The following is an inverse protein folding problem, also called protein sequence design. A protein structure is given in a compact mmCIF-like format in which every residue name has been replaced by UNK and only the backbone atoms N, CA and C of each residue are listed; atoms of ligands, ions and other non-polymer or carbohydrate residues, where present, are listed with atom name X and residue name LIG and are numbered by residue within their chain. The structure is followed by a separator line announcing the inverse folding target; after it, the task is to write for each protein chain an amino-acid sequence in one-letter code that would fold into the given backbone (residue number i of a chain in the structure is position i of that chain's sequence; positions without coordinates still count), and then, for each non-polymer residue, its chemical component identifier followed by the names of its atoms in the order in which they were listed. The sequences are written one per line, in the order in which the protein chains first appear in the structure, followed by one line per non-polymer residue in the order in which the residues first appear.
data_IF_221602779955
#
_entry.id   IF_221602779955
#
_cell.length_a   1.000
_cell.length_b   1.000
_cell.length_c   1.000
_cell.angle_alpha   90.00
_cell.angle_beta   90.00
_cell.angle_gamma   90.00
#
_symmetry.space_group_name_H-M   'P 1'
#
loop_
_entity.id
_entity.type
_entity.pdbx_description
1 polymer ?
#
# COMPACT_ATOMS: atom_id res chain seq x y z
N UNK A 1 4.53 -18.57 36.31
CA UNK A 1 3.98 -17.57 37.07
C UNK A 1 4.55 -16.80 37.54
N UNK A 2 5.13 -15.80 36.73
CA UNK A 2 5.53 -14.36 37.22
C UNK A 2 4.88 -13.25 36.55
N UNK A 3 4.26 -12.21 37.75
CA UNK A 3 3.27 -10.90 37.55
C UNK A 3 3.19 -10.38 36.25
N UNK A 4 1.66 -10.67 35.85
CA UNK A 4 0.91 -9.48 34.73
C UNK A 4 0.14 -9.00 35.43
N UNK A 5 0.34 -8.38 36.49
CA UNK A 5 -0.48 -7.33 36.67
C UNK A 5 0.11 -6.16 36.34
N UNK A 6 -0.18 -6.00 34.88
CA UNK A 6 0.40 -4.56 34.17
C UNK A 6 -1.30 -3.79 34.45
N UNK A 7 -1.05 -3.27 34.91
CA UNK A 7 -2.52 -1.56 35.23
C UNK A 7 -2.82 -1.69 33.45
N UNK A 8 -4.17 -1.78 33.71
CA UNK A 8 -4.71 -1.67 32.19
C UNK A 8 -4.45 -0.31 31.93
N UNK A 9 -3.60 0.22 30.90
CA UNK A 9 -3.17 1.48 30.65
C UNK A 9 -3.99 1.68 29.68
N UNK A 10 -4.49 2.48 29.86
CA UNK A 10 -5.99 3.50 28.71
C UNK A 10 -5.02 4.01 27.64
N UNK A 11 -4.74 3.35 26.45
CA UNK A 11 -4.05 3.94 25.32
C UNK A 11 -4.73 4.90 24.32
N UNK A 12 -6.13 4.70 25.28
CA UNK A 12 -6.85 5.48 24.34
C UNK A 12 -7.11 6.92 24.71
N UNK A 13 -6.65 7.01 25.82
CA UNK A 13 -6.11 8.82 26.24
C UNK A 13 -4.94 9.09 25.90
N UNK A 14 -3.96 8.30 25.43
CA UNK A 14 -2.60 8.89 24.77
C UNK A 14 -2.77 9.43 23.52
N UNK A 15 -4.01 9.50 23.10
CA UNK A 15 -4.72 9.61 21.64
C UNK A 15 -4.28 8.39 20.45
N UNK A 16 -4.22 7.37 20.78
CA UNK A 16 -3.43 5.63 20.15
C UNK A 16 -4.55 5.31 19.72
N UNK A 17 -4.98 4.99 18.39
CA UNK A 17 -6.18 4.70 17.86
C UNK A 17 -6.06 2.63 17.94
N UNK A 18 -6.28 2.09 19.00
CA UNK A 18 -6.33 0.92 19.35
C UNK A 18 -6.77 0.03 18.65
N UNK A 19 -7.92 0.09 18.30
CA UNK A 19 -8.65 -0.67 16.61
C UNK A 19 -7.79 -0.88 15.61
N UNK A 20 -6.93 0.05 15.25
CA UNK A 20 -5.88 0.03 14.13
C UNK A 20 -5.33 -1.11 13.95
N UNK A 21 -4.65 -1.56 12.72
CA UNK A 21 -3.65 -2.81 12.78
C UNK A 21 -2.52 -2.45 13.59
N UNK A 22 -2.13 -1.05 13.19
CA UNK A 22 -0.52 -0.43 13.24
C UNK A 22 -0.28 -1.20 14.62
N UNK A 23 -1.34 -0.52 15.60
CA UNK A 23 -1.25 -0.69 16.99
C UNK A 23 -1.51 -1.85 17.85
N UNK A 24 -2.21 -2.72 16.79
CA UNK A 24 -2.52 -4.51 17.50
C UNK A 24 -1.07 -4.70 17.52
N UNK A 25 -0.57 -4.82 16.26
CA UNK A 25 1.05 -5.05 16.03
C UNK A 25 1.66 -5.21 16.63
N UNK A 26 2.27 -4.07 17.23
CA UNK A 26 3.04 -3.05 18.33
C UNK A 26 2.57 -3.61 19.04
N UNK A 27 1.83 -3.78 19.83
CA UNK A 27 0.84 -4.20 21.16
C UNK A 27 1.70 -5.82 21.32
N UNK A 28 1.20 -6.18 20.18
CA UNK A 28 1.61 -7.88 20.43
C UNK A 28 2.79 -8.13 20.63
N UNK A 29 3.86 -7.16 19.80
CA UNK A 29 5.04 -7.38 19.63
C UNK A 29 5.82 -6.51 20.93
N UNK A 30 4.91 -6.25 21.63
CA UNK A 30 5.59 -5.33 23.29
C UNK A 30 6.42 -4.42 23.11
N UNK A 31 6.00 -3.57 21.74
CA UNK A 31 6.75 -2.41 21.76
C UNK A 31 5.92 -1.05 21.87
N UNK A 32 5.45 -1.35 22.69
CA UNK A 32 4.34 -0.42 23.31
C UNK A 32 4.20 -0.81 24.93
N UNK A 33 4.99 -1.08 25.34
CA UNK A 33 5.25 -1.24 26.64
C UNK A 33 5.70 -0.16 27.56
N UNK A 34 7.06 0.58 26.86
CA UNK A 34 7.52 1.66 27.49
C UNK A 34 6.54 2.81 27.13
N UNK A 35 5.75 3.74 27.83
CA UNK A 35 5.77 4.75 27.81
C UNK A 35 5.86 5.86 28.38
N UNK A 36 6.89 6.96 27.02
CA UNK A 36 7.24 8.34 27.39
C UNK A 36 6.04 9.24 26.87
N UNK A 37 5.32 9.84 27.99
CA UNK A 37 4.02 10.50 28.22
C UNK A 37 4.23 12.29 27.36
N UNK A 38 5.94 12.33 27.93
CA UNK A 38 6.27 13.55 27.80
C UNK A 38 6.89 13.66 26.33
N UNK A 39 7.57 12.53 25.54
CA UNK A 39 7.76 12.36 24.04
C UNK A 39 6.38 12.49 23.56
N UNK A 40 5.67 11.16 24.02
CA UNK A 40 3.50 12.01 23.26
C UNK A 40 3.44 12.99 23.30
N UNK A 41 3.26 14.23 24.31
CA UNK A 41 3.31 15.51 24.65
C UNK A 41 4.13 16.48 22.89
N UNK A 42 5.06 16.18 23.19
CA UNK A 42 6.28 16.69 22.03
C UNK A 42 5.99 16.02 21.00
N UNK A 43 5.12 15.00 20.29
CA UNK A 43 4.40 14.85 19.02
C UNK A 43 3.04 15.34 19.05
N UNK A 44 2.61 15.34 19.94
CA UNK A 44 1.03 16.28 19.69
C UNK A 44 1.84 17.38 19.56
N UNK A 45 2.22 18.01 20.06
CA UNK A 45 2.82 19.55 19.72
C UNK A 45 3.37 20.10 18.65
N UNK A 46 4.25 18.81 17.94
CA UNK A 46 5.35 19.13 16.35
C UNK A 46 4.02 19.18 15.52
N UNK A 47 3.11 17.76 15.53
CA UNK A 47 1.73 17.86 14.60
C UNK A 47 0.85 19.03 14.72
N UNK A 48 0.23 19.72 15.95
CA UNK A 48 -0.65 20.31 15.70
C UNK A 48 -0.01 21.78 15.04
N UNK A 49 1.59 22.20 15.46
CA UNK A 49 2.01 22.99 15.06
C UNK A 49 2.31 23.28 13.17
N UNK A 50 2.92 22.13 12.86
CA UNK A 50 3.16 22.13 11.70
C UNK A 50 2.39 20.91 10.53
N UNK A 51 1.08 20.56 11.01
CA UNK A 51 0.12 20.03 10.23
C UNK A 51 -1.62 20.29 10.74
N UNK A 52 -1.93 20.90 12.46
CA UNK A 52 -2.68 21.74 12.93
C UNK A 52 -3.44 20.34 13.29
N UNK A 53 -3.65 19.17 13.58
CA UNK A 53 -4.54 18.28 14.28
C UNK A 53 -3.46 16.85 15.11
N UNK A 54 -3.93 17.41 16.02
CA UNK A 54 -3.25 15.69 16.73
C UNK A 54 -3.07 14.56 16.30
N UNK A 55 -2.33 13.38 15.96
CA UNK A 55 -2.25 12.26 15.90
C UNK A 55 -1.95 11.06 16.65
N UNK A 56 -2.26 9.77 15.78
CA UNK A 56 -1.74 8.61 16.50
C UNK A 56 -0.48 8.70 16.84
N UNK A 57 0.19 8.24 17.75
CA UNK A 57 1.92 8.21 17.95
C UNK A 57 2.13 7.22 18.22
N UNK A 58 1.28 5.64 17.87
CA UNK A 58 1.58 4.63 17.60
C UNK A 58 3.33 4.17 17.45
N UNK A 59 3.18 4.47 16.12
CA UNK A 59 4.40 4.33 15.33
C UNK A 59 5.80 5.27 15.94
N UNK A 60 5.13 6.40 16.79
CA UNK A 60 6.82 7.12 17.43
C UNK A 60 7.06 6.29 18.50
N UNK A 61 6.29 5.93 19.42
CA UNK A 61 6.25 5.32 20.46
C UNK A 61 7.24 3.55 19.77
N UNK A 62 6.56 3.07 19.11
CA UNK A 62 7.05 2.06 18.22
C UNK A 62 8.75 1.96 17.68
N UNK A 63 8.72 3.04 17.34
CA UNK A 63 10.55 3.25 16.96
C UNK A 63 11.22 3.61 18.50
N UNK A 64 10.38 3.99 19.51
CA UNK A 64 11.92 5.32 20.35
C UNK A 64 11.69 3.42 21.10
N UNK A 65 10.93 2.40 21.53
CA UNK A 65 11.20 1.25 22.39
C UNK A 65 12.45 0.02 21.19
N UNK A 66 12.02 0.27 20.08
CA UNK A 66 12.71 -0.30 19.17
C UNK A 66 14.25 0.24 19.05
N UNK A 67 14.49 1.43 19.21
CA UNK A 67 15.61 2.06 18.84
C UNK A 67 16.21 2.95 19.63
N UNK A 68 15.35 3.86 20.59
CA UNK A 68 15.57 4.58 21.38
C UNK A 68 15.67 6.11 20.75
N UNK A 69 15.43 5.88 19.51
CA UNK A 69 14.81 7.15 18.76
C UNK A 69 13.80 7.98 19.25
N UNK A 70 13.48 9.43 19.55
CA UNK A 70 12.64 10.09 19.24
C UNK A 70 12.61 11.09 18.36
N UNK A 71 11.77 10.55 17.41
CA UNK A 71 11.99 11.32 15.92
C UNK A 71 9.76 11.71 16.16
N UNK A 72 9.87 12.98 16.43
CA UNK A 72 8.41 13.74 16.69
C UNK A 72 8.20 13.62 14.78
N UNK A 73 9.20 13.67 14.06
CA UNK A 73 8.52 14.00 12.40
C UNK A 73 8.32 12.74 11.73
N UNK A 74 7.70 11.43 12.60
CA UNK A 74 7.60 10.64 11.54
C UNK A 74 5.91 10.19 11.20
N UNK A 75 5.90 9.67 10.26
CA UNK A 75 4.84 9.98 9.64
C UNK A 75 3.62 8.52 9.95
N UNK A 76 2.67 8.87 10.54
CA UNK A 76 1.69 7.97 10.65
C UNK A 76 1.16 7.27 9.46
N UNK A 77 0.93 6.16 8.90
CA UNK A 77 0.81 5.31 7.59
C UNK A 77 -0.30 5.62 6.92
N UNK A 78 -1.67 6.19 7.61
CA UNK A 78 -3.10 6.84 7.37
C UNK A 78 -2.74 8.24 6.68
N UNK A 79 -2.13 9.05 7.50
CA UNK A 79 -1.87 10.34 6.87
C UNK A 79 -1.36 10.16 6.11
N UNK A 80 -0.16 9.64 5.93
CA UNK A 80 0.81 8.92 4.19
C UNK A 80 -0.08 9.18 3.29
N UNK A 81 -0.92 7.61 3.42
CA UNK A 81 -1.24 7.28 2.59
C UNK A 81 -2.76 7.88 1.84
N UNK A 82 -3.49 8.62 3.02
CA UNK A 82 -4.95 8.95 2.41
C UNK A 82 -4.85 10.77 2.24
N UNK A 83 -3.74 11.45 3.10
CA UNK A 83 -3.72 13.07 2.75
C UNK A 83 -2.31 13.20 2.06
N UNK A 84 -1.16 12.99 2.48
CA UNK A 84 -0.04 13.48 1.92
C UNK A 84 0.11 13.25 0.66
N UNK A 85 0.53 11.10 0.02
CA UNK A 85 0.31 11.39 -0.89
C UNK A 85 -0.52 11.62 -2.12
N UNK A 86 -1.68 11.60 -2.00
CA UNK A 86 -2.98 12.01 -2.66
C UNK A 86 -2.48 13.58 -3.66
N UNK A 87 -2.31 14.35 -2.66
CA UNK A 87 -1.78 15.82 -3.13
C UNK A 87 -0.49 15.81 -3.67
N UNK A 88 0.47 14.83 -3.57
CA UNK A 88 1.98 14.89 -4.17
C UNK A 88 1.70 13.98 -5.49
N UNK A 89 0.99 12.86 -6.19
CA UNK A 89 0.71 11.74 -6.73
C UNK A 89 -0.83 12.15 -7.91
N UNK A 90 -0.44 11.73 -8.70
CA UNK A 90 -1.67 11.85 -9.65
C UNK A 90 -1.99 10.33 -10.22
N UNK A 91 -2.76 9.93 -9.22
CA UNK A 91 -2.94 8.30 -9.36
C UNK A 91 -3.85 7.92 -10.35
N UNK A 92 -4.32 9.12 -11.01
CA UNK A 92 -5.44 8.51 -12.25
C UNK A 92 -3.91 8.09 -13.21
N UNK A 93 -2.76 8.22 -13.46
CA UNK A 93 -1.93 8.26 -14.40
C UNK A 93 -0.75 7.09 -13.69
N UNK A 94 -1.67 6.59 -12.56
CA UNK A 94 -0.60 5.52 -11.95
C UNK A 94 -0.86 4.34 -13.40
N UNK A 95 -1.89 3.72 -13.55
CA UNK A 95 -1.98 2.78 -14.33
C UNK A 95 -1.15 2.44 -15.84
N UNK A 96 -0.93 3.74 -16.44
CA UNK A 96 0.31 3.77 -17.67
C UNK A 96 1.51 3.19 -17.29
N UNK A 97 1.80 3.45 -15.49
CA UNK A 97 3.21 3.39 -15.13
C UNK A 97 3.42 1.80 -14.53
N UNK A 98 2.56 1.27 -14.68
CA UNK A 98 2.72 -0.04 -13.76
C UNK A 98 3.00 -1.54 -14.80
N UNK A 99 2.69 -1.65 -15.93
CA UNK A 99 2.93 -2.48 -16.85
C UNK A 99 4.49 -3.04 -16.88
N UNK A 100 4.93 -3.72 -16.70
CA UNK A 100 6.71 -3.92 -16.69
C UNK A 100 6.84 -3.89 -17.76
N UNK A 101 6.27 -4.10 -19.31
CA UNK A 101 6.64 -4.02 -20.68
C UNK A 101 6.64 -2.66 -21.11
N UNK A 102 6.17 -1.74 -20.41
CA UNK A 102 6.41 -0.16 -21.14
C UNK A 102 7.67 0.72 -19.52
N UNK A 103 8.21 -0.62 -19.08
CA UNK A 103 9.02 0.11 -18.19
C UNK A 103 10.48 0.54 -18.93
N UNK A 104 11.05 0.27 -19.98
CA UNK A 104 11.63 0.96 -21.03
C UNK A 104 11.34 2.33 -21.90
N UNK A 105 10.07 2.14 -22.25
CA UNK A 105 9.52 3.69 -22.63
C UNK A 105 9.09 4.48 -21.61
N UNK A 106 8.55 4.34 -20.45
CA UNK A 106 7.96 5.58 -19.69
C UNK A 106 9.22 5.98 -19.06
N UNK A 107 10.04 4.61 -18.32
CA UNK A 107 10.91 4.64 -16.96
C UNK A 107 12.21 5.40 -17.72
N UNK A 108 12.73 4.28 -18.73
CA UNK A 108 13.52 4.37 -19.62
C UNK A 108 15.27 4.21 -18.31
N UNK A 109 15.37 3.51 -17.80
CA UNK A 109 16.16 3.39 -16.73
C UNK A 109 17.63 3.21 -17.15
N UNK A 110 18.66 3.75 -16.68
CA UNK A 110 19.98 3.87 -17.43
C UNK A 110 20.36 2.22 -17.74
N UNK A 111 19.91 1.67 -16.59
CA UNK A 111 20.00 0.09 -16.80
C UNK A 111 18.99 -0.52 -16.07
N UNK A 112 18.61 -1.83 -16.39
CA UNK A 112 17.43 -2.58 -16.11
C UNK A 112 17.75 -4.49 -16.27
N UNK A 113 16.95 -4.97 -15.87
CA UNK A 113 17.31 -6.23 -15.83
C UNK A 113 17.00 -6.48 -17.96
N UNK A 114 17.31 -7.48 -18.20
CA UNK A 114 17.73 -7.41 -20.07
C UNK A 114 16.63 -8.11 -20.14
N UNK A 115 15.55 -7.71 -20.96
CA UNK A 115 14.60 -8.27 -21.61
C UNK A 115 14.99 -9.66 -22.68
N UNK A 116 14.52 -10.52 -22.68
CA UNK A 116 14.32 -11.47 -23.89
C UNK A 116 13.09 -11.27 -24.79
N UNK A 117 12.23 -11.51 -23.98
CA UNK A 117 10.92 -10.99 -24.85
C UNK A 117 9.73 -10.37 -23.72
N UNK A 118 8.61 -10.07 -24.83
CA UNK A 118 7.80 -9.44 -24.48
C UNK A 118 6.50 -9.86 -24.84
N UNK A 119 5.29 -10.01 -24.05
CA UNK A 119 4.37 -10.19 -24.47
C UNK A 119 2.96 -9.52 -23.98
N UNK A 120 2.42 -8.43 -25.06
CA UNK A 120 1.32 -7.85 -24.81
C UNK A 120 0.31 -7.81 -25.59
N UNK A 121 -0.54 -8.43 -24.87
CA UNK A 121 -2.24 -8.64 -25.25
C UNK A 121 -2.07 -9.61 -26.19
N UNK A 122 -1.20 -10.77 -25.79
CA UNK A 122 -1.25 -12.10 -27.21
C UNK A 122 -0.52 -11.96 -28.04
N UNK A 123 0.44 -10.53 -28.45
CA UNK A 123 1.92 -10.18 -29.55
C UNK A 123 3.24 -10.29 -28.61
N UNK A 124 4.27 -11.03 -29.98
CA UNK A 124 5.08 -10.80 -29.03
C UNK A 124 5.98 -9.30 -29.40
N UNK A 125 7.10 -9.26 -28.67
CA UNK A 125 7.94 -8.09 -28.89
C UNK A 125 9.00 -8.30 -28.22
N UNK A 126 10.15 -8.04 -29.26
CA UNK A 126 11.94 -8.28 -28.49
C UNK A 126 12.47 -7.41 -27.74
N UNK A 127 13.15 -7.40 -27.56
CA UNK A 127 13.65 -6.13 -26.12
C UNK A 127 13.53 -4.55 -26.85
N UNK A 128 14.11 -4.61 -27.87
CA UNK A 128 13.97 -3.21 -28.66
C UNK A 128 12.36 -2.49 -29.02
N UNK A 129 11.07 -3.35 -28.58
CA UNK A 129 9.81 -3.26 -28.99
C UNK A 129 9.41 -3.46 -30.52
N UNK A 130 10.32 -4.07 -31.15
CA UNK A 130 9.80 -5.01 -32.62
C UNK A 130 9.16 -5.74 -32.44
N UNK A 131 7.71 -6.00 -33.10
CA UNK A 131 6.96 -6.81 -33.06
C UNK A 131 7.43 -7.91 -33.66
N UNK A 132 7.50 -9.64 -33.15
CA UNK A 132 7.85 -10.69 -32.93
C UNK A 132 6.96 -11.67 -33.75
N UNK A 133 7.28 -12.22 -34.35
CA UNK A 133 5.78 -13.78 -34.74
C UNK A 133 6.24 -14.52 -32.92
N UNK A 134 5.55 -16.05 -33.36
CA UNK A 134 5.87 -17.24 -32.18
C UNK A 134 7.50 -17.51 -32.42
N UNK A 135 7.72 -17.97 -33.87
CA UNK A 135 8.94 -19.14 -34.14
C UNK A 135 9.76 -18.34 -33.87
N UNK A 136 10.27 -16.77 -33.69
CA UNK A 136 11.18 -15.91 -33.66
C UNK A 136 11.46 -15.56 -31.80
N UNK A 137 10.05 -15.93 -31.76
CA UNK A 137 10.05 -15.60 -29.63
C UNK A 137 10.94 -16.96 -29.23
N UNK A 138 10.47 -17.94 -29.88
CA UNK A 138 11.17 -19.27 -29.35
C UNK A 138 12.41 -19.76 -29.43
N UNK A 139 12.97 -18.83 -30.69
CA UNK A 139 14.24 -18.93 -31.13
C UNK A 139 15.34 -17.95 -30.13
N UNK A 140 14.70 -16.74 -29.59
CA UNK A 140 15.17 -16.26 -28.62
C UNK A 140 15.06 -16.86 -27.17
N UNK A 141 14.42 -18.16 -26.86
CA UNK A 141 14.31 -18.76 -25.99
C UNK A 141 15.36 -19.55 -25.90
N UNK A 142 15.54 -20.21 -27.07
CA UNK A 142 16.81 -21.18 -27.50
C UNK A 142 17.87 -20.73 -27.43
N UNK A 143 17.96 -19.40 -27.87
CA UNK A 143 19.56 -19.11 -27.73
C UNK A 143 19.74 -18.72 -26.27
N UNK A 144 18.61 -18.66 -25.11
CA UNK A 144 19.58 -17.96 -24.13
C UNK A 144 20.33 -19.25 -23.35
N UNK A 145 21.32 -18.75 -22.71
CA UNK A 145 22.22 -19.46 -21.98
C UNK A 145 22.65 -18.97 -20.51
N UNK A 146 22.00 -18.85 -19.94
CA UNK A 146 21.44 -18.42 -18.80
C UNK A 146 20.46 -18.59 -17.99
N UNK A 147 19.84 -18.63 -16.54
CA UNK A 147 18.30 -18.45 -16.40
C UNK A 147 17.92 -17.31 -16.22
N UNK A 148 16.37 -17.84 -16.81
CA UNK A 148 15.15 -16.84 -17.13
C UNK A 148 14.17 -16.27 -16.05
N UNK A 149 13.86 -15.01 -16.46
CA UNK A 149 12.40 -15.07 -14.88
C UNK A 149 11.37 -14.42 -15.78
N UNK A 150 10.45 -15.69 -15.82
CA UNK A 150 8.85 -15.01 -16.31
C UNK A 150 8.43 -14.35 -15.41
N UNK A 151 7.66 -13.13 -15.68
CA UNK A 151 6.52 -12.29 -14.76
C UNK A 151 5.36 -12.23 -15.28
N UNK A 152 3.96 -11.63 -15.07
CA UNK A 152 3.13 -11.22 -15.05
C UNK A 152 3.62 -9.90 -14.90
N UNK A 153 3.30 -9.23 -16.39
CA UNK A 153 3.31 -7.40 -16.77
C UNK A 153 2.80 -6.86 -15.56
N UNK A 154 1.63 -6.83 -15.45
CA UNK A 154 0.44 -5.78 -14.36
C UNK A 154 0.29 -6.26 -13.51
N UNK A 155 1.00 -7.41 -12.68
CA UNK A 155 0.49 -7.85 -10.96
C UNK A 155 2.12 -7.36 -10.22
N UNK A 156 1.71 -7.15 -8.90
CA UNK A 156 2.98 -7.01 -8.09
C UNK A 156 3.04 -8.18 -7.23
N UNK A 157 4.03 -7.52 -5.86
CA UNK A 157 4.07 -8.35 -4.78
C UNK A 157 4.98 -9.92 -5.33
N UNK A 158 5.51 -10.17 -6.15
CA UNK A 158 6.21 -11.69 -6.61
C UNK A 158 5.29 -12.66 -7.28
N UNK A 159 3.87 -12.22 -7.17
CA UNK A 159 2.68 -13.67 -7.14
C UNK A 159 3.12 -13.94 -9.33
N UNK A 160 3.48 -15.24 -9.04
CA UNK A 160 3.63 -15.82 -10.68
C UNK A 160 5.26 -15.61 -11.03
N UNK A 161 6.09 -15.23 -10.28
CA UNK A 161 7.40 -15.27 -10.65
C UNK A 161 7.87 -16.26 -10.79
N UNK A 162 8.40 -16.95 -11.85
CA UNK A 162 9.28 -18.28 -12.63
C UNK A 162 10.71 -18.18 -12.73
N UNK A 163 11.27 -19.04 -11.77
CA UNK A 163 12.56 -18.92 -12.73
C UNK A 163 12.75 -20.05 -14.12
N UNK A 164 13.05 -20.00 -14.68
CA UNK A 164 13.04 -21.16 -16.07
C UNK A 164 14.99 -21.22 -16.43
N UNK A 165 14.90 -22.49 -16.33
CA UNK A 165 16.27 -22.99 -16.60
C UNK A 165 16.74 -23.26 -17.87
N UNK A 166 17.59 -22.43 -18.97
CA UNK A 166 17.93 -22.83 -20.18
C UNK A 166 19.39 -23.63 -20.30
N UNK A 167 19.07 -24.64 -20.91
CA UNK A 167 19.95 -25.69 -21.16
C UNK A 167 20.00 -26.20 -22.55
N UNK A 168 20.93 -25.97 -23.11
CA UNK A 168 21.07 -26.07 -24.54
C UNK A 168 19.90 -25.18 -24.81
N UNK A 169 19.29 -25.89 -26.08
CA UNK A 169 18.07 -25.07 -26.78
C UNK A 169 16.54 -25.41 -26.18
N UNK A 170 16.59 -25.85 -24.55
CA UNK A 170 15.53 -26.01 -23.78
C UNK A 170 15.13 -25.51 -22.94
N UNK A 171 14.12 -24.80 -22.03
CA UNK A 171 13.88 -24.47 -20.94
C UNK A 171 13.30 -25.24 -20.22
N UNK A 172 13.56 -25.58 -19.39
CA UNK A 172 13.23 -26.01 -17.69
C UNK A 172 12.17 -25.62 -16.65
N UNK A 173 11.01 -25.30 -16.21
CA UNK A 173 10.57 -25.19 -15.05
C UNK A 173 10.32 -25.99 -13.96
N UNK A 174 11.12 -25.73 -12.76
CA UNK A 174 11.34 -27.06 -12.15
C UNK A 174 11.63 -28.24 -12.66
N UNK A 175 13.04 -28.67 -13.22
CA UNK A 175 13.25 -29.78 -13.77
C UNK A 175 12.71 -30.30 -14.86
N UNK A 176 11.11 -29.63 -15.36
CA UNK A 176 10.39 -30.16 -16.57
C UNK A 176 10.67 -29.23 -17.57
N UNK A 177 11.06 -29.64 -18.87
CA UNK A 177 10.85 -29.19 -20.12
C UNK A 177 9.58 -28.51 -19.94
N UNK A 178 9.73 -27.06 -20.58
CA UNK A 178 8.64 -26.15 -20.52
C UNK A 178 8.66 -25.37 -21.94
N UNK A 179 7.72 -24.92 -22.60
CA UNK A 179 7.66 -24.44 -24.03
C UNK A 179 6.56 -23.04 -24.19
N UNK A 180 6.48 -22.35 -25.26
CA UNK A 180 5.96 -21.30 -25.23
C UNK A 180 4.61 -21.15 -25.01
N UNK A 181 4.00 -22.42 -25.28
CA UNK A 181 2.53 -22.88 -25.45
C UNK A 181 2.35 -23.19 -24.25
N UNK A 182 3.00 -23.62 -23.44
CA UNK A 182 2.99 -23.78 -21.97
C UNK A 182 2.91 -22.41 -21.00
N UNK A 183 4.06 -21.45 -21.61
CA UNK A 183 3.98 -20.44 -20.98
C UNK A 183 2.95 -19.34 -21.22
N UNK A 184 2.18 -19.18 -22.26
CA UNK A 184 0.70 -18.55 -22.64
C UNK A 184 -0.07 -19.22 -21.94
N UNK A 185 -0.63 -20.74 -21.55
CA UNK A 185 -1.44 -21.33 -21.08
C UNK A 185 -1.02 -20.61 -18.89
N UNK A 186 0.13 -20.50 -18.92
CA UNK A 186 0.22 -20.32 -17.08
C UNK A 186 0.07 -18.47 -17.20
N UNK A 187 0.48 -17.89 -17.99
CA UNK A 187 0.55 -16.29 -18.28
C UNK A 187 -0.66 -16.09 -18.90
N UNK A 188 -1.52 -16.83 -19.81
CA UNK A 188 -1.80 -16.10 -20.69
C UNK A 188 -1.57 -15.32 -21.95
N UNK A 189 -1.82 -13.60 -20.91
CA UNK A 189 -1.39 -12.60 -22.30
C UNK A 189 -0.58 -11.36 -21.02
N UNK A 190 0.06 -10.80 -21.33
CA UNK A 190 0.75 -9.57 -20.66
C UNK A 190 1.71 -10.24 -19.75
N UNK A 191 2.65 -10.72 -20.13
CA UNK A 191 4.44 -11.01 -19.30
C UNK A 191 5.21 -10.62 -20.00
N UNK A 192 6.33 -10.80 -19.23
CA UNK A 192 7.71 -10.57 -19.85
C UNK A 192 8.53 -11.69 -19.44
N UNK A 193 10.03 -11.94 -19.71
CA UNK A 193 10.55 -12.67 -19.80
C UNK A 193 11.99 -12.26 -19.97
N UNK A 194 12.73 -12.14 -18.93
CA UNK A 194 13.88 -11.34 -18.71
C UNK A 194 15.07 -12.38 -18.16
N UNK A 195 16.28 -11.84 -18.47
CA UNK A 195 17.44 -12.71 -17.95
C UNK A 195 17.73 -12.53 -16.36
N UNK A 196 17.86 -13.79 -15.58
CA UNK A 196 18.04 -13.46 -14.72
C UNK A 196 19.40 -12.53 -14.05
N UNK A 197 19.67 -11.70 -12.89
CA UNK A 197 20.41 -10.92 -12.71
C UNK A 197 21.66 -11.73 -11.59
N UNK A 198 22.65 -11.73 -11.96
CA UNK A 198 23.38 -12.46 -10.90
C UNK A 198 24.17 -10.82 -10.32
N UNK A 199 24.04 -11.42 -8.80
CA UNK A 199 24.07 -10.33 -7.74
C UNK A 199 25.19 -10.48 -7.16
N UNK A 200 25.61 -8.89 -6.31
CA UNK A 200 26.87 -8.53 -6.19
C UNK A 200 27.06 -9.08 -4.60
N UNK A 201 28.23 -9.61 -3.81
CA UNK A 201 28.42 -10.84 -2.92
C UNK A 201 27.74 -9.99 -1.81
N UNK A 202 27.45 -9.00 -1.48
CA UNK A 202 27.06 -8.51 -0.43
C UNK A 202 25.81 -7.76 -0.34
N UNK A 203 24.78 -8.31 -1.60
CA UNK A 203 23.32 -8.59 -1.83
C UNK A 203 23.07 -10.07 -1.71
N UNK A 204 24.19 -10.76 -2.12
CA UNK A 204 23.44 -12.19 -2.16
C UNK A 204 23.58 -13.05 -0.68
N UNK A 205 24.84 -12.40 -0.51
CA UNK A 205 25.33 -13.39 1.16
C UNK A 205 24.24 -13.87 2.04
N UNK A 206 23.42 -12.88 2.55
CA UNK A 206 21.97 -12.97 3.70
C UNK A 206 21.45 -14.09 2.78
N UNK A 207 20.95 -13.78 1.40
CA UNK A 207 20.04 -15.26 0.99
C UNK A 207 20.44 -15.11 -0.88
N UNK A 208 21.24 -16.35 -1.06
CA UNK A 208 21.62 -16.62 -2.14
C UNK A 208 21.11 -16.72 -3.20
N UNK A 209 19.47 -17.46 -2.78
CA UNK A 209 18.57 -18.34 -3.89
C UNK A 209 17.35 -16.93 -3.94
N UNK A 210 17.56 -15.72 -3.72
CA UNK A 210 16.81 -14.74 -4.47
C UNK A 210 17.61 -14.07 -4.66
N UNK A 211 17.03 -12.97 -5.55
CA UNK A 211 17.31 -11.09 -5.95
C UNK A 211 16.91 -10.60 -5.16
N UNK A 212 17.76 -10.46 -4.04
CA UNK A 212 17.70 -9.29 -2.96
C UNK A 212 17.47 -8.07 -3.49
N UNK A 213 16.77 -7.75 -2.92
CA UNK A 213 17.03 -5.40 -3.75
C UNK A 213 16.94 -4.61 -2.46
N UNK A 214 17.10 -3.58 -2.95
CA UNK A 214 16.98 -2.43 -2.22
C UNK A 214 15.55 -1.57 -2.71
N UNK A 215 14.77 -1.70 -1.60
CA UNK A 215 13.90 -0.52 -1.76
C UNK A 215 14.33 0.77 -1.16
N UNK A 216 14.51 2.30 -2.60
CA UNK A 216 14.68 2.93 -2.42
C UNK A 216 13.34 3.81 -2.35
N UNK A 217 13.80 4.97 -1.03
CA UNK A 217 12.73 5.83 -1.26
C UNK A 217 12.81 7.07 -2.53
N UNK A 218 12.50 7.67 -3.61
CA UNK A 218 12.77 9.29 -3.87
C UNK A 218 11.49 9.78 -3.61
N UNK A 219 11.67 11.12 -3.62
CA UNK A 219 10.26 12.36 -3.49
C UNK A 219 11.24 13.57 -4.50
N UNK A 220 10.29 13.89 -5.38
CA UNK A 220 10.32 14.77 -6.16
C UNK A 220 9.08 16.08 -5.49
N UNK A 221 9.93 17.23 -5.12
CA UNK A 221 10.02 18.58 -3.72
C UNK A 221 10.55 19.74 -4.71
N UNK A 222 9.65 21.16 -4.98
CA UNK A 222 10.16 22.17 -5.59
C UNK A 222 11.28 21.86 -6.57
N UNK A 223 10.71 20.89 -7.87
CA UNK A 223 11.35 20.75 -8.76
C UNK A 223 12.83 19.71 -8.02
N UNK A 224 12.82 19.57 -7.41
CA UNK A 224 14.57 18.79 -7.20
C UNK A 224 13.70 17.15 -6.99
N UNK A 225 14.51 16.22 -7.31
CA UNK A 225 14.32 15.01 -7.00
C UNK A 225 15.53 14.46 -6.21
N UNK A 226 14.66 14.38 -4.89
CA UNK A 226 15.37 13.70 -3.43
C UNK A 226 15.72 12.46 -3.38
N UNK A 227 16.76 11.89 -2.47
CA UNK A 227 16.58 10.64 -2.10
C UNK A 227 16.25 10.86 -0.67
N UNK A 228 15.32 9.78 -0.33
CA UNK A 228 14.75 9.83 1.27
C UNK A 228 15.31 8.64 2.09
N UNK A 229 14.83 8.05 1.70
CA UNK A 229 15.79 6.69 2.69
C UNK A 229 15.70 5.35 1.74
N UNK A 230 16.23 3.99 2.31
CA UNK A 230 16.55 2.63 2.16
C UNK A 230 16.70 2.40 3.05
N UNK A 231 16.07 0.69 2.27
CA UNK A 231 15.99 -0.64 2.87
C UNK A 231 16.58 -1.76 2.07
N UNK A 232 17.41 -2.48 2.29
CA UNK A 232 17.98 -4.20 1.49
C UNK A 232 16.23 -5.23 2.27
N UNK A 233 16.47 -5.56 1.19
CA UNK A 233 14.96 -6.95 1.40
C UNK A 233 16.03 -8.19 0.92
N UNK A 234 15.74 -9.10 1.73
CA UNK A 234 15.93 -10.05 1.99
C UNK A 234 14.55 -11.24 1.82
N UNK A 235 15.33 -12.88 0.87
CA UNK A 235 14.33 -13.28 1.10
C UNK A 235 14.52 -14.51 1.84
N UNK A 236 13.75 -15.55 2.30
CA UNK A 236 13.80 -16.62 3.33
C UNK A 236 13.52 -17.62 2.67
N UNK A 237 13.88 -19.14 3.34
CA UNK A 237 13.53 -20.91 2.93
C UNK A 237 13.69 -20.98 1.55
N UNK A 238 15.10 -20.60 1.00
CA UNK A 238 15.40 -20.54 -0.23
C UNK A 238 13.87 -20.12 -1.76
N UNK A 239 13.51 -19.24 -1.14
CA UNK A 239 12.54 -18.74 -2.08
C UNK A 239 13.09 -17.83 -2.91
N UNK A 240 12.77 -17.77 -4.52
CA UNK A 240 13.60 -16.67 -5.09
C UNK A 240 13.06 -15.34 -4.82
N UNK A 241 11.89 -14.85 -4.45
CA UNK A 241 11.53 -13.83 -3.92
C UNK A 241 12.28 -13.12 -2.71
N UNK A 242 12.11 -11.66 -2.57
CA UNK A 242 12.73 -11.48 -1.38
C UNK A 242 11.42 -10.55 -0.86
N UNK A 243 10.13 -10.74 -0.81
CA UNK A 243 8.99 -10.42 -0.73
C UNK A 243 8.83 -10.19 0.82
N UNK A 244 8.73 -9.61 1.39
CA UNK A 244 8.25 -8.93 2.79
C UNK A 244 6.92 -9.63 3.37
N UNK A 245 5.95 -9.47 2.74
CA UNK A 245 4.58 -10.22 2.48
C UNK A 245 4.73 -11.46 2.24
N UNK A 246 5.76 -12.34 1.81
CA UNK A 246 6.19 -13.66 1.76
C UNK A 246 7.10 -14.10 3.09
N UNK A 247 7.68 -13.38 3.87
CA UNK A 247 8.15 -13.62 4.88
C UNK A 247 9.94 -13.23 4.58
N UNK A 248 9.40 -12.15 3.84
CA UNK A 248 11.07 -11.74 3.57
C UNK A 248 11.45 -10.81 4.97
N UNK A 249 12.64 -10.83 4.84
CA UNK A 249 13.43 -9.57 5.87
C UNK A 249 13.86 -8.62 5.35
N UNK A 250 13.63 -7.43 5.94
CA UNK A 250 13.76 -5.87 5.70
C UNK A 250 14.92 -5.40 6.43
N UNK A 251 16.38 -4.85 5.95
CA UNK A 251 17.02 -4.41 6.76
C UNK A 251 17.79 -2.66 6.48
N UNK A 252 17.20 -2.23 7.25
CA UNK A 252 17.65 -0.19 7.13
C UNK A 252 19.26 -0.35 6.52
N UNK A 253 19.07 0.75 5.64
CA UNK A 253 20.41 1.44 5.17
C UNK A 253 20.96 2.53 6.03
N UNK A 254 21.93 2.99 6.29
CA UNK A 254 21.92 4.25 6.53
C UNK A 254 22.39 5.25 5.20
N UNK A 255 22.62 6.19 5.11
CA UNK A 255 23.19 7.23 4.04
C UNK A 255 24.68 7.11 3.45
N UNK A 256 25.33 6.49 4.50
CA UNK A 256 26.85 6.35 3.84
C UNK A 256 26.60 4.76 3.52
N UNK A 257 25.85 4.04 3.39
CA UNK A 257 25.69 2.74 3.08
C UNK A 257 25.97 1.62 3.35
N UNK A 258 26.12 1.86 4.99
CA UNK A 258 26.00 0.75 5.98
C UNK A 258 24.98 0.18 6.26
N UNK A 259 24.87 -1.29 6.22
CA UNK A 259 23.54 -1.58 6.97
C UNK A 259 23.30 -1.73 8.51
N UNK A 260 22.51 -1.15 8.88
CA UNK A 260 21.82 -1.79 10.40
C UNK A 260 21.88 -3.09 10.97
N UNK A 261 22.32 -3.50 11.79
CA UNK A 261 22.48 -4.99 12.60
C UNK A 261 20.86 -5.59 13.03
N UNK A 262 19.86 -5.04 12.81
CA UNK A 262 19.14 -5.87 13.08
C UNK A 262 17.89 -5.41 11.88
N UNK A 263 17.11 -6.64 11.47
CA UNK A 263 16.51 -6.76 10.33
C UNK A 263 15.04 -7.20 11.15
N UNK A 264 13.98 -6.58 10.15
CA UNK A 264 12.30 -7.00 11.05
C UNK A 264 11.87 -7.29 9.99
N UNK A 265 10.70 -8.35 10.07
CA UNK A 265 9.57 -8.96 8.87
C UNK A 265 8.49 -8.14 9.50
N UNK A 266 7.51 -8.35 8.26
CA UNK A 266 6.04 -7.83 8.10
C UNK A 266 5.46 -7.93 9.50
N UNK A 267 5.78 -8.46 10.42
CA UNK A 267 5.18 -8.47 11.58
C UNK A 267 5.91 -8.01 12.80
N UNK A 268 6.68 -7.23 12.16
CA UNK A 268 8.07 -6.23 13.53
C UNK A 268 8.46 -7.60 14.18
N UNK A 269 8.70 -8.58 13.62
CA UNK A 269 10.01 -9.63 14.43
C UNK A 269 11.23 -8.94 14.07
N UNK A 270 12.24 -8.89 15.32
CA UNK A 270 13.68 -8.76 15.20
C UNK A 270 14.41 -10.01 14.49
N UNK A 271 15.56 -9.48 14.13
CA UNK A 271 16.11 -9.99 13.81
C UNK A 271 17.88 -9.85 13.89
N UNK A 272 18.78 -10.61 14.18
CA UNK A 272 20.06 -10.09 14.14
C UNK A 272 20.93 -11.11 13.24
N UNK A 273 20.61 -11.96 13.10
CA UNK A 273 20.93 -13.44 11.88
C UNK A 273 19.63 -13.52 11.05
N UNK A 274 20.30 -13.93 9.42
CA UNK A 274 19.48 -14.18 8.67
C UNK A 274 18.75 -15.89 8.93
N UNK A 275 17.48 -16.04 9.08
CA UNK A 275 16.91 -17.25 9.88
C UNK A 275 17.42 -18.42 8.61
N UNK A 276 17.69 -18.17 7.59
CA UNK A 276 17.91 -19.20 6.43
C UNK A 276 19.58 -19.98 6.66
N UNK A 277 20.00 -18.70 6.98
CA UNK A 277 21.51 -18.71 6.47
C UNK A 277 22.29 -18.56 7.38
N UNK A 278 22.03 -18.39 8.89
CA UNK A 278 22.56 -17.86 10.01
C UNK A 278 23.84 -16.69 9.80
N UNK A 279 23.60 -15.78 8.46
CA UNK A 279 24.31 -14.39 8.42
C UNK A 279 23.80 -13.40 9.20
N UNK A 280 25.23 -13.23 10.36
CA UNK A 280 25.12 -12.38 11.30
C UNK A 280 24.53 -11.04 10.04
N UNK A 281 23.72 -10.01 10.48
CA UNK A 281 23.68 -9.01 9.48
C UNK A 281 24.24 -7.58 10.20
N UNK A 282 25.38 -7.78 11.70
CA UNK A 282 26.03 -6.82 11.80
C UNK A 282 27.59 -7.28 11.19
N UNK A 283 27.72 -8.26 10.78
CA UNK A 283 29.18 -8.16 9.74
C UNK A 283 28.95 -7.75 8.30
N UNK A 284 27.47 -7.07 7.94
CA UNK A 284 27.27 -7.29 6.59
C UNK A 284 28.48 -5.93 6.29
N UNK A 285 29.13 -6.05 5.25
CA UNK A 285 30.18 -4.86 4.45
C UNK A 285 29.15 -3.77 3.79
N UNK A 286 29.43 -2.58 3.81
CA UNK A 286 29.10 -0.83 3.12
C UNK A 286 28.43 -1.57 1.70
N UNK A 287 27.50 -1.20 1.69
CA UNK A 287 27.28 -0.84 -0.11
C UNK A 287 28.28 0.17 -0.61
N UNK A 288 29.47 0.09 -1.20
CA UNK A 288 30.33 0.94 -1.57
C UNK A 288 29.87 1.51 -2.60
N UNK A 289 30.49 2.85 -2.82
CA UNK A 289 29.35 3.90 -4.11
C UNK A 289 28.37 4.00 -4.07
N UNK A 290 27.77 4.11 -2.29
CA UNK A 290 26.21 4.33 -2.57
C UNK A 290 25.74 5.61 -3.08
N UNK A 291 26.66 6.68 -3.20
CA UNK A 291 25.75 7.82 -3.44
C UNK A 291 25.56 7.67 -5.44
N UNK A 292 26.17 6.60 -6.07
CA UNK A 292 25.72 6.38 -7.70
C UNK A 292 24.44 5.21 -7.12
N UNK A 293 24.22 4.60 -6.44
CA UNK A 293 22.76 4.19 -6.37
C UNK A 293 21.54 4.85 -5.92
N UNK A 294 21.99 5.98 -5.07
CA UNK A 294 20.87 7.24 -4.99
C UNK A 294 20.46 7.67 -6.26
N UNK A 295 21.76 8.23 -6.94
CA UNK A 295 21.67 8.72 -8.22
C UNK A 295 21.14 8.24 -9.26
N UNK A 296 21.53 6.86 -9.63
CA UNK A 296 20.28 5.93 -10.53
C UNK A 296 18.90 6.04 -9.59
N UNK A 297 18.74 5.94 -8.70
CA UNK A 297 16.96 5.70 -8.28
C UNK A 297 16.77 7.21 -8.92
N UNK A 298 17.66 8.84 -8.81
CA UNK A 298 16.78 9.72 -9.10
C UNK A 298 16.42 9.93 -10.65
N UNK A 299 17.81 8.94 -11.31
CA UNK A 299 17.34 9.06 -12.77
C UNK A 299 16.39 8.48 -13.33
N UNK A 300 16.03 7.30 -12.53
CA UNK A 300 14.53 6.55 -12.99
C UNK A 300 13.72 7.31 -12.78
N UNK A 301 13.69 8.18 -11.84
CA UNK A 301 12.27 8.79 -11.40
C UNK A 301 12.23 10.43 -12.18
N UNK A 302 13.61 11.04 -13.07
CA UNK A 302 13.15 11.71 -13.85
C UNK A 302 11.73 11.66 -14.94
N UNK A 303 12.01 10.41 -15.50
CA UNK A 303 10.99 10.34 -16.36
C UNK A 303 9.01 9.87 -16.04
N UNK A 304 9.39 9.64 -15.19
CA UNK A 304 7.99 9.85 -14.03
C UNK A 304 7.68 11.07 -13.70
N UNK A 305 6.93 11.70 -14.45
CA UNK A 305 6.25 13.00 -14.29
C UNK A 305 5.01 13.55 -13.77
N UNK A 306 4.28 12.47 -13.54
CA UNK A 306 2.84 12.74 -12.60
C UNK A 306 2.80 11.92 -11.24
N UNK A 307 4.10 11.17 -10.85
CA UNK A 307 3.89 10.57 -9.66
C UNK A 307 5.18 11.28 -8.43
N UNK A 308 5.36 11.95 -7.31
CA UNK A 308 6.47 12.57 -6.84
C UNK A 308 6.97 12.01 -5.82
N UNK A 309 6.02 10.88 -5.33
CA UNK A 309 6.52 9.69 -4.43
C UNK A 309 6.90 8.28 -4.67
N UNK A 310 8.38 7.82 -5.03
CA UNK A 310 8.14 6.62 -5.76
C UNK A 310 8.87 5.93 -5.08
N UNK A 311 9.02 4.20 -4.53
CA UNK A 311 9.68 3.21 -3.79
C UNK A 311 9.79 2.11 -5.65
N UNK A 312 11.53 2.72 -5.33
CA UNK A 312 12.38 1.80 -6.43
C UNK A 312 12.62 0.59 -5.51
N UNK A 313 12.60 -0.65 -6.58
CA UNK A 313 13.46 -1.84 -6.23
C UNK A 313 14.29 -1.83 -7.18
N UNK A 314 15.21 -1.93 -6.49
CA UNK A 314 16.56 -1.92 -7.43
C UNK A 314 17.82 -3.00 -6.94
N UNK A 315 18.24 -4.05 -7.81
CA UNK A 315 19.18 -5.03 -7.50
C UNK A 315 20.49 -4.49 -7.88
N UNK A 316 21.64 -5.04 -7.04
CA UNK A 316 23.21 -4.77 -6.99
C UNK A 316 23.63 -5.82 -8.04
N UNK A 317 24.07 -5.53 -9.00
CA UNK A 317 24.43 -6.40 -10.44
C UNK A 317 26.13 -7.28 -9.50
N UNK A 318 26.52 -8.18 -10.07
CA UNK A 318 27.96 -8.52 -9.78
C UNK A 318 29.08 -7.38 -9.85
N UNK A 319 29.01 -6.25 -10.74
CA UNK A 319 30.10 -5.45 -10.62
C UNK A 319 29.95 -4.58 -9.93
N UNK A 320 28.63 -4.44 -8.86
CA UNK A 320 28.54 -3.67 -7.69
C UNK A 320 27.80 -2.38 -8.45
N UNK A 321 27.10 -2.72 -9.74
CA UNK A 321 26.13 -1.53 -10.69
C UNK A 321 24.51 -1.75 -10.22
N UNK A 322 24.07 -0.56 -9.81
CA UNK A 322 22.48 -0.65 -9.42
C UNK A 322 21.55 -0.94 -10.95
N UNK A 323 20.97 -1.80 -10.75
CA UNK A 323 19.93 -2.35 -11.75
C UNK A 323 18.11 -2.49 -11.77
N UNK A 324 17.46 -1.30 -12.45
CA UNK A 324 16.49 -1.49 -12.28
C UNK A 324 15.39 -2.64 -11.95
N UNK A 325 14.29 -3.24 -11.28
CA UNK A 325 13.97 -4.28 -10.93
C UNK A 325 12.12 -4.08 -11.16
N UNK A 326 11.94 -2.69 -10.03
CA UNK A 326 10.34 -2.13 -10.79
C UNK A 326 10.14 -1.02 -9.80
N UNK A 327 9.14 -0.29 -9.94
CA UNK A 327 8.77 0.92 -9.35
C UNK A 327 7.48 0.22 -8.62
N UNK A 328 7.36 1.01 -7.49
CA UNK A 328 6.15 1.12 -6.80
C UNK A 328 5.46 2.33 -6.30
N UNK A 329 4.35 3.05 -6.45
CA UNK A 329 3.62 4.08 -6.38
C UNK A 329 3.14 4.28 -4.95
N UNK A 330 3.02 2.85 -4.42
CA UNK A 330 1.84 3.15 -2.75
C UNK A 330 2.14 3.83 -1.60
N UNK A 331 3.33 4.15 -2.40
CA UNK A 331 4.33 4.94 -0.61
C UNK A 331 5.13 4.07 -0.12
N UNK A 332 5.68 4.58 0.87
CA UNK A 332 6.89 3.73 1.63
C UNK A 332 5.93 2.33 1.99
N UNK A 333 6.68 1.44 2.86
CA UNK A 333 6.20 0.27 3.62
C UNK A 333 5.63 1.17 4.78
N UNK A 334 4.41 0.17 5.50
CA UNK A 334 3.63 0.78 6.77
C UNK A 334 5.05 0.35 8.24
N UNK A 335 6.01 -0.13 8.05
CA UNK A 335 6.52 -0.16 8.81
C UNK A 335 8.63 0.43 8.38
N UNK A 336 8.18 0.92 6.69
CA UNK A 336 9.58 1.81 6.48
C UNK A 336 10.56 2.36 7.24
N UNK A 337 9.65 3.38 8.01
CA UNK A 337 10.36 4.58 9.15
C UNK A 337 10.71 3.68 10.17
N UNK A 338 10.86 2.32 10.43
CA UNK A 338 10.87 2.20 11.68
C UNK A 338 12.35 0.89 11.57
N UNK A 339 12.10 0.52 9.94
CA UNK A 339 13.11 -0.05 9.20
C UNK A 339 14.67 1.05 9.35
N UNK A 340 14.20 1.99 8.91
CA UNK A 340 15.06 3.05 7.86
C UNK A 340 15.53 3.86 9.52
N UNK A 341 15.01 3.79 10.29
CA UNK A 341 14.78 4.82 11.36
C UNK A 341 14.82 6.34 10.80
N UNK A 342 13.87 7.18 9.73
CA UNK A 342 14.21 8.11 9.29
C UNK A 342 12.40 8.61 8.79
N UNK A 343 12.39 9.64 9.29
CA UNK A 343 10.57 10.73 8.75
C UNK A 343 10.40 10.14 7.29
N UNK A 344 9.57 9.39 6.66
CA UNK A 344 9.22 9.18 5.44
C UNK A 344 9.15 10.26 4.54
N UNK A 345 9.10 11.75 4.77
CA UNK A 345 9.73 12.61 3.67
C UNK A 345 10.93 13.51 4.12
N UNK A 346 12.13 12.89 4.86
CA UNK A 346 12.99 13.19 5.22
C UNK A 346 13.06 14.91 5.46
N UNK A 347 14.04 15.96 5.26
CA UNK A 347 14.17 16.78 5.75
C UNK A 347 13.01 18.15 4.99
N UNK A 348 12.16 17.27 4.22
CA UNK A 348 11.47 18.13 3.95
C UNK A 348 9.78 18.46 4.47
N UNK A 349 9.77 17.56 5.66
CA UNK A 349 8.77 16.94 6.53
C UNK A 349 7.87 18.42 6.81
N UNK A 350 8.24 18.68 7.64
CA UNK A 350 7.54 20.36 8.09
C UNK A 350 7.05 21.20 6.65
N UNK A 351 7.42 21.56 5.43
CA UNK A 351 6.97 21.89 4.31
C UNK A 351 6.36 21.34 3.32
N UNK A 352 5.93 19.84 3.36
CA UNK A 352 5.00 19.03 3.34
C UNK A 352 4.07 19.51 3.59
N UNK A 353 3.87 18.97 5.12
CA UNK A 353 2.84 18.76 6.16
C UNK A 353 2.22 20.11 6.23
N UNK A 354 2.78 21.14 5.95
CA UNK A 354 1.96 22.87 5.85
C UNK A 354 1.32 23.04 4.44
N UNK A 355 1.90 22.44 3.22
CA UNK A 355 1.39 22.32 2.02
C UNK A 355 0.31 21.65 1.69
N UNK A 356 0.27 20.54 2.32
CA UNK A 356 -0.75 19.56 2.27
C UNK A 356 -2.12 20.23 3.52
N UNK A 357 -2.14 20.63 4.07
CA UNK A 357 -2.69 21.71 5.11
C UNK A 357 -3.49 22.31 4.68
N UNK A 358 -2.18 23.90 4.27
CA UNK A 358 -3.55 24.16 2.96
C UNK A 358 -4.41 24.01 2.00
N UNK A 359 -3.69 22.58 1.24
CA UNK A 359 -4.70 22.13 0.27
C UNK A 359 -5.65 21.40 0.26
N UNK A 360 -5.87 20.68 1.48
CA UNK A 360 -7.01 20.12 2.31
C UNK A 360 -7.90 20.74 2.53
N UNK A 361 -7.70 22.67 2.82
CA UNK A 361 -8.93 23.44 3.15
C UNK A 361 -9.50 23.84 1.69
N UNK A 362 -8.93 23.56 0.66
CA UNK A 362 -9.91 23.89 -0.78
C UNK A 362 -9.52 23.18 -1.55
N UNK A 363 -9.60 21.67 -1.61
CA UNK A 363 -9.29 20.49 -2.36
C UNK A 363 -9.76 19.03 -1.48
N UNK A 364 -10.18 18.36 -2.26
CA UNK A 364 -10.00 17.01 -1.18
C UNK A 364 -9.22 16.10 -1.63
N UNK A 365 -8.59 15.29 -1.30
CA UNK A 365 -7.42 14.16 -2.04
C UNK A 365 -7.82 13.54 -2.64
N UNK A 366 -7.36 12.99 -3.89
CA UNK A 366 -7.71 12.14 -4.92
C UNK A 366 -7.07 10.78 -4.70
N UNK A 367 -7.40 9.76 -3.68
CA UNK A 367 -7.09 8.54 -3.28
C UNK A 367 -6.60 7.45 -5.02
N UNK A 368 -5.98 6.96 -4.44
CA UNK A 368 -5.87 5.65 -5.12
C UNK A 368 -7.20 4.80 -6.00
N UNK A 369 -7.18 4.57 -7.09
CA UNK A 369 -8.57 3.80 -7.68
C UNK A 369 -8.69 3.13 -6.81
N UNK A 370 -7.84 1.84 -6.54
CA UNK A 370 -8.51 0.80 -5.46
C UNK A 370 -9.06 1.27 -4.11
N UNK A 371 -8.47 2.50 -3.30
CA UNK A 371 -9.19 2.46 -2.09
C UNK A 371 -10.30 3.30 -2.64
N UNK A 372 -10.23 4.28 -3.09
CA UNK A 372 -12.15 4.98 -3.90
C UNK A 372 -12.67 3.70 -4.49
N UNK A 373 -12.24 2.59 -5.06
CA UNK A 373 -13.17 1.44 -5.19
C UNK A 373 -13.75 0.99 -3.55
N UNK A 374 -13.20 1.16 -2.72
CA UNK A 374 -13.33 0.02 -1.39
C UNK A 374 -14.32 1.15 -0.77
N UNK A 375 -14.19 2.62 -0.38
CA UNK A 375 -14.46 3.52 0.12
C UNK A 375 -16.30 3.57 -0.47
N UNK A 376 -15.79 3.78 -1.74
CA UNK A 376 -17.45 3.16 -2.65
C UNK A 376 -18.18 2.19 -1.99
N UNK A 377 -17.46 0.61 -1.80
CA UNK A 377 -18.19 -0.18 -1.70
C UNK A 377 -18.94 -0.20 -0.38
N UNK A 378 -17.87 0.28 0.90
CA UNK A 378 -18.22 0.55 2.37
C UNK A 378 -19.43 1.67 2.42
N UNK A 379 -19.75 2.58 1.43
CA UNK A 379 -20.44 3.32 1.36
C UNK A 379 -22.10 2.54 1.31
N UNK A 380 -22.13 1.97 -0.20
CA UNK A 380 -23.00 1.25 -0.83
C UNK A 380 -23.21 0.26 1.06
N UNK A 381 -22.28 -0.73 1.43
CA UNK A 381 -22.98 -1.33 2.48
C UNK A 381 -23.35 -0.46 3.27
N UNK A 382 -23.19 0.36 4.07
CA UNK A 382 -23.56 1.40 4.93
C UNK A 382 -24.89 1.70 4.20
N UNK A 383 -25.21 2.04 3.40
CA UNK A 383 -26.63 2.33 2.44
C UNK A 383 -27.31 1.54 2.41
N UNK A 384 -27.08 0.22 2.24
CA UNK A 384 -28.42 -0.81 2.39
C UNK A 384 -28.78 -1.24 3.37
N UNK A 385 -27.85 -1.23 4.59
CA UNK A 385 -28.07 -1.13 6.20
C UNK A 385 -28.84 -0.49 6.48
N UNK A 386 -28.97 0.71 6.25
CA UNK A 386 -29.83 1.72 6.74
C UNK A 386 -31.21 2.24 6.41
N UNK A 387 -30.97 1.59 4.67
CA UNK A 387 -32.10 0.77 3.76
C UNK A 387 -33.32 -0.10 4.70
N UNK A 388 -32.39 -1.20 4.59
CA UNK A 388 -32.71 -2.08 5.43
C UNK A 388 -33.69 -1.73 6.93
N UNK A 389 -33.24 -0.81 7.60
CA UNK A 389 -34.00 -0.14 8.93
C UNK A 389 -34.91 0.82 8.12
N UNK A 390 -34.57 1.07 7.16
CA UNK A 390 -36.00 2.03 7.12
C UNK A 390 -37.22 1.31 6.44
N UNK A 391 -36.81 0.24 5.90
CA UNK A 391 -37.91 -0.52 5.24
C UNK A 391 -38.88 -1.42 6.10
N UNK A 392 -38.28 -1.69 7.27
CA UNK A 392 -38.25 -2.52 8.83
C UNK A 392 -39.27 -1.65 9.61
N UNK A 393 -38.51 -0.30 9.71
CA UNK A 393 -39.32 1.27 10.30
C UNK A 393 -40.50 1.14 9.13
N UNK A 394 -40.78 1.41 8.31
CA UNK A 394 -41.97 1.48 7.04
C UNK A 394 -43.00 0.42 7.59
N UNK A 395 -42.63 -0.65 7.18
CA UNK A 395 -43.64 -1.61 8.01
C UNK A 395 -44.32 -1.63 8.91
N UNK A 396 -43.17 -1.58 10.06
CA UNK A 396 -44.08 -1.40 11.48
C UNK A 396 -45.00 0.15 11.77
N UNK A 397 -44.67 1.13 10.87
CA UNK A 397 -45.18 2.03 11.18
C UNK A 397 -46.79 1.94 9.98
N UNK A 398 -46.64 1.09 8.56
CA UNK A 398 -47.69 0.57 8.21
C UNK A 398 -48.77 -0.38 8.93
N UNK A 399 -48.02 -1.39 9.76
CA UNK A 399 -48.87 -2.31 10.74
C UNK A 399 -49.19 -1.31 11.84
N UNK A 400 -48.87 0.02 12.25
CA UNK A 400 -49.81 0.72 12.89
C UNK A 400 -50.54 1.54 12.97
N UNK A 401 -51.03 2.07 11.24
CA UNK A 401 -51.71 2.54 10.57
C UNK A 401 -52.86 1.70 10.53
N UNK A 402 -52.73 0.39 10.36
CA UNK A 402 -53.55 -0.26 10.12
C UNK A 402 -54.49 -0.44 11.10
N UNK A 403 -53.39 -1.14 12.52
CA UNK A 403 -54.53 -0.95 13.83
C UNK A 403 -54.95 0.35 14.21
N UNK A 404 -54.62 1.30 13.57
CA UNK A 404 -55.39 2.43 14.23
C UNK A 404 -56.62 2.65 13.44
N UNK A 405 -56.39 2.37 12.12
CA UNK A 405 -57.89 2.65 11.07
C UNK A 405 -58.83 1.36 12.00
N UNK A 406 -58.71 0.30 12.51
CA UNK A 406 -59.24 -0.93 13.05
C UNK A 406 -59.63 -0.38 14.72
N UNK A 407 -59.33 0.63 15.28
CA UNK A 407 -59.69 0.88 16.75
C UNK A 407 -61.28 1.31 16.54
N UNK A 408 -61.96 1.46 17.36
CA UNK A 408 -63.02 2.01 17.60
C UNK A 408 -63.03 3.00 17.73
N UNK A 409 -62.38 3.85 18.16
CA UNK A 409 -61.81 5.24 18.26
C UNK A 409 -61.49 6.08 16.98
N UNK A 410 -61.29 5.69 15.89
CA UNK A 410 -60.85 5.89 15.06
C UNK A 410 -61.93 5.88 14.05
N UNK A 411 -62.68 4.16 14.10
CA UNK A 411 -64.04 3.98 13.48
C UNK A 411 -64.88 5.51 13.66
N UNK A 412 -65.42 5.24 15.51
CA UNK A 412 -66.04 6.89 15.53
C UNK A 412 -65.70 8.21 15.13
N UNK A 413 -64.53 8.18 15.30
CA UNK A 413 -63.86 9.69 14.68
C UNK A 413 -64.33 9.88 13.42
N UNK A 414 -64.22 8.80 12.62
CA UNK A 414 -64.76 8.85 11.08
C UNK A 414 -65.42 9.13 11.18
N UNK A 415 -66.66 7.78 11.38
CA UNK A 415 -68.41 8.46 11.77
C UNK A 415 -68.75 9.47 11.77
N UNK A 416 -68.22 10.23 13.11
CA UNK A 416 -68.79 11.51 13.29
C UNK A 416 -68.20 12.51 12.01
N UNK A 417 -67.09 12.60 11.73
CA UNK A 417 -66.82 13.38 10.66
C UNK A 417 -67.36 13.55 9.36
N UNK A 418 -67.44 11.74 8.87
CA UNK A 418 -68.60 11.87 7.78
C UNK A 418 -70.37 12.31 8.29
N UNK A 419 -70.29 12.33 9.47
CA UNK A 419 -71.92 12.72 10.15
C UNK A 419 -72.25 14.32 10.21
N UNK A 420 -70.90 15.02 10.22
CA UNK A 420 -70.92 16.52 10.61
C UNK A 420 -71.56 16.97 9.54
N UNK A 421 -71.10 16.97 8.00
CA UNK A 421 -71.63 17.68 7.10
C UNK A 421 -73.41 17.15 6.87
N UNK A 422 -73.93 16.03 7.14
CA UNK A 422 -75.15 15.77 6.85
C UNK A 422 -76.16 16.35 8.70
N UNK A 423 -75.74 16.33 9.66
CA UNK A 423 -75.83 17.24 10.95
C UNK A 423 -75.87 18.37 10.56
N UNK A 424 -75.34 19.47 10.03
CA UNK A 424 -75.29 20.73 9.49
C UNK A 424 -76.30 21.31 8.87
N UNK A 425 -76.66 20.45 7.65
CA UNK A 425 -77.59 20.03 6.59
C UNK A 425 -78.84 20.13 7.32
N UNK A 426 -79.24 19.48 8.12
CA UNK A 426 -80.32 18.71 8.76
C UNK A 426 -80.83 20.00 9.74
N UNK A 427 -79.76 20.57 10.35
CA UNK A 427 -80.08 21.58 11.33
C UNK A 427 -80.20 22.97 10.93
N UNK A 428 -79.57 23.27 9.82
CA UNK A 428 -80.21 24.41 8.83
C UNK A 428 -81.44 24.20 8.36
N UNK A 429 -81.76 23.18 8.00
CA UNK A 429 -83.61 23.16 7.36
C UNK A 429 -84.35 23.12 8.63
N UNK A 430 -83.87 23.18 9.74
CA UNK A 430 -84.85 23.40 10.83
C UNK A 430 -85.34 24.98 11.56
N UNK A 431 -84.32 25.85 11.25
CA UNK A 431 -84.06 26.80 11.37
C UNK A 431 -84.88 27.84 10.28
N UNK A 432 -85.16 27.36 9.56
CA UNK A 432 -86.06 27.81 8.02
C UNK A 432 -87.16 27.85 8.70
N UNK A 433 -88.24 26.97 9.57
CA UNK A 433 -89.04 26.67 9.67
C UNK A 433 -90.04 27.40 11.07
N UNK A 434 -89.15 27.93 11.54
CA UNK A 434 -89.97 28.98 12.51
C UNK A 434 -89.71 30.63 12.59
N UNK A 435 -90.50 30.90 11.24
CA UNK A 435 -90.81 32.44 11.21
C UNK A 435 -91.95 32.27 11.46
N UNK A 436 -92.43 33.01 12.28
CA UNK A 436 -94.06 33.39 12.33
C UNK A 436 -94.67 34.47 11.25
N UNK A 437 -95.83 34.39 10.80
CA UNK A 437 -96.00 35.43 10.15
C UNK A 437 -96.63 36.56 10.88
#
# INVERSE_FOLDING_TARGET
MKNQEQESKDYSQLSMNTKSIAFKRCKEKGVLSDIDESFIGEVQQYWEKHYGKKIDPTLHVALMNLTGDKTPELLPNQIMRREILPFLNDYDMTPGYIDKNLYDVFINPPRSAETAIKNVSGQYYDAYNNSIDKDRAEEIFKEADDYLIVKPSRKNNGKMIKKLDARGDKLFLNGKPIDLKRLEKLYRENFIVQKAIRQHEIMARPHPSSVNTLRMYTMRWNNEIVYISSLARYGVNNDVKDNMGAGGLCLGIKDTGEFFDIALDDRMQTYTHHPTTGVCFGDLDPLRNFEEIKQFARDCHRNILHINYISWDIAIREDGKPVFIEANFTGPLWIGQLITRKPALGNHTEEILQYVKEKMQKTQPKLMRKDRKREANMKIKSLEEENMKLRIRLEEKEAEIIRMKLSKRWQYASKLQSAVPSFIKKNKSKVKKTEPK
#
